data_IF_266832236274
#
_entry.id   IF_266832236274
#
_cell.length_a   1.000
_cell.length_b   1.000
_cell.length_c   1.000
_cell.angle_alpha   90.00
_cell.angle_beta   90.00
_cell.angle_gamma   90.00
#
_symmetry.space_group_name_H-M   'P 1'
#
loop_
_entity.id
_entity.type
_entity.pdbx_description
1 polymer ?
#
# COMPACT_ATOMS: atom_id res chain seq x y z
N UNK A 1 -37.37 -34.67 -11.78
CA UNK A 1 -37.12 -32.99 -12.05
C UNK A 1 -36.63 -32.49 -11.04
N UNK A 2 -35.30 -32.64 -11.07
CA UNK A 2 -33.96 -31.41 -10.81
C UNK A 2 -34.29 -30.47 -11.07
N UNK A 3 -34.78 -29.22 -10.32
CA UNK A 3 -35.06 -27.93 -10.38
C UNK A 3 -33.42 -27.15 -10.50
N UNK A 4 -33.51 -26.85 -12.08
CA UNK A 4 -31.77 -26.31 -11.70
C UNK A 4 -32.15 -24.86 -11.07
N UNK A 5 -31.40 -24.91 -9.37
CA UNK A 5 -30.90 -23.73 -8.89
C UNK A 5 -30.29 -22.45 -9.43
N UNK A 6 -30.64 -21.46 -10.08
CA UNK A 6 -29.99 -20.09 -10.17
C UNK A 6 -30.06 -19.44 -8.88
N UNK A 7 -28.98 -18.59 -8.59
CA UNK A 7 -28.73 -17.65 -7.12
C UNK A 7 -28.26 -16.31 -8.08
N UNK A 8 -29.03 -15.40 -7.62
CA UNK A 8 -28.41 -14.11 -7.55
C UNK A 8 -27.73 -13.55 -6.41
N UNK A 9 -26.49 -13.26 -6.57
CA UNK A 9 -25.56 -12.57 -5.34
C UNK A 9 -25.49 -11.35 -5.52
N UNK A 10 -24.21 -10.73 -4.26
CA UNK A 10 -24.23 -9.24 -4.61
C UNK A 10 -22.66 -9.02 -5.23
N UNK A 11 -21.66 -8.29 -5.34
CA UNK A 11 -20.64 -8.34 -5.87
C UNK A 11 -20.05 -6.65 -5.36
N UNK A 12 -18.75 -6.93 -5.72
CA UNK A 12 -18.17 -5.50 -5.47
C UNK A 12 -17.31 -4.73 -6.51
N UNK A 13 -17.29 -3.46 -6.77
CA UNK A 13 -16.16 -2.54 -7.22
C UNK A 13 -15.14 -2.05 -6.48
N UNK A 14 -13.77 -2.12 -6.57
CA UNK A 14 -13.09 -1.41 -5.88
C UNK A 14 -12.41 -0.16 -7.03
N UNK A 15 -11.87 0.98 -6.31
CA UNK A 15 -11.88 1.94 -6.80
C UNK A 15 -10.29 2.28 -6.27
N UNK A 16 -9.87 2.12 -5.81
CA UNK A 16 -8.44 2.17 -4.70
C UNK A 16 -7.46 1.08 -4.08
N UNK A 17 -6.77 0.07 -3.91
CA UNK A 17 -5.79 0.35 -5.31
C UNK A 17 -6.11 0.27 -7.06
N UNK A 18 -5.17 0.40 -7.55
CA UNK A 18 -5.39 0.35 -8.77
C UNK A 18 -3.69 0.23 -9.57
N UNK A 19 -3.96 -0.49 -11.08
CA UNK A 19 -2.97 -0.91 -11.37
C UNK A 19 -1.55 -0.08 -11.08
N UNK A 20 -1.65 1.35 -10.95
CA UNK A 20 -0.61 2.62 -11.23
C UNK A 20 -0.34 2.99 -9.54
N UNK A 21 -0.89 2.52 -9.28
CA UNK A 21 -0.92 3.33 -7.96
C UNK A 21 0.32 2.47 -7.26
N UNK A 22 1.27 3.46 -6.54
CA UNK A 22 2.62 3.87 -5.83
C UNK A 22 2.22 3.70 -4.05
N UNK A 23 2.04 2.84 -3.06
CA UNK A 23 1.79 3.53 -2.26
C UNK A 23 2.83 3.26 -1.32
N UNK A 24 3.33 4.30 -0.54
CA UNK A 24 4.19 4.47 0.59
C UNK A 24 3.82 3.51 1.60
N UNK A 25 4.97 2.90 2.12
CA UNK A 25 5.20 2.75 3.65
C UNK A 25 4.55 3.24 4.83
N UNK A 26 3.66 3.19 5.14
CA UNK A 26 3.37 3.79 6.78
C UNK A 26 3.93 3.59 7.92
N UNK A 27 4.64 5.30 7.90
CA UNK A 27 5.69 5.14 9.20
C UNK A 27 5.30 6.48 9.69
N UNK A 28 5.08 6.13 11.42
CA UNK A 28 4.28 7.00 12.19
C UNK A 28 5.43 8.13 12.38
N UNK A 29 6.57 8.39 11.99
CA UNK A 29 7.58 9.65 12.20
C UNK A 29 7.89 10.42 10.73
N UNK A 30 8.00 9.27 9.88
CA UNK A 30 8.41 10.05 8.58
C UNK A 30 7.65 9.52 7.41
N UNK A 31 7.10 8.76 7.45
CA UNK A 31 5.70 8.88 6.24
C UNK A 31 3.75 8.73 7.16
N UNK A 32 3.51 9.11 7.82
CA UNK A 32 2.34 9.33 8.95
C UNK A 32 1.07 9.38 8.26
N UNK A 33 0.95 8.75 7.01
CA UNK A 33 -0.38 9.01 5.78
C UNK A 33 -0.61 7.95 5.03
N UNK A 34 -1.88 7.49 6.16
CA UNK A 34 -2.56 5.52 5.43
C UNK A 34 -2.83 6.16 3.66
N UNK A 35 -3.42 4.77 3.24
CA UNK A 35 -3.67 4.77 2.16
C UNK A 35 -5.06 4.55 2.25
N UNK A 36 -6.07 5.14 0.86
CA UNK A 36 -7.44 4.59 1.21
C UNK A 36 -7.46 3.05 0.30
N UNK A 37 -8.42 2.36 0.65
CA UNK A 37 -8.99 1.56 0.25
C UNK A 37 -10.59 1.81 0.10
N UNK A 38 -10.79 1.96 -1.53
CA UNK A 38 -12.17 2.36 -1.74
C UNK A 38 -12.74 1.11 -2.64
N UNK A 39 -14.04 1.08 -2.03
CA UNK A 39 -14.45 0.50 -3.41
C UNK A 39 -16.31 0.73 -3.44
N UNK A 40 -17.52 0.11 -3.65
CA UNK A 40 -18.81 0.09 -3.79
C UNK A 40 -18.92 -1.50 -3.85
N UNK A 41 -20.65 -2.01 -3.27
CA UNK A 41 -20.97 -3.06 -2.79
C UNK A 41 -21.74 -2.91 -3.74
N UNK A 42 -22.31 -3.76 -4.42
CA UNK A 42 -23.43 -4.34 -5.49
C UNK A 42 -24.66 -5.27 -4.78
N UNK A 43 -25.43 -4.68 -4.57
CA UNK A 43 -26.36 -5.40 -3.32
C UNK A 43 -26.33 -5.32 -1.97
N UNK A 44 -27.06 -5.42 -0.95
CA UNK A 44 -27.09 -5.49 0.66
C UNK A 44 -25.77 -6.34 0.80
N UNK A 45 -24.68 -5.90 1.41
CA UNK A 45 -23.56 -6.29 1.97
C UNK A 45 -23.52 -5.56 2.81
N UNK A 46 -23.90 -5.75 4.45
CA UNK A 46 -23.65 -4.61 5.97
C UNK A 46 -21.98 -4.69 6.30
N UNK A 47 -21.22 -5.89 6.15
CA UNK A 47 -19.83 -6.09 6.82
C UNK A 47 -19.09 -6.32 5.40
N UNK A 48 -17.64 -5.98 5.87
CA UNK A 48 -16.53 -6.53 4.67
C UNK A 48 -15.58 -6.73 5.65
N UNK A 49 -14.67 -8.17 4.97
CA UNK A 49 -13.04 -8.46 5.53
C UNK A 49 -12.95 -8.02 4.44
N UNK A 50 -11.23 -7.47 4.77
CA UNK A 50 -10.26 -6.44 3.94
C UNK A 50 -9.05 -7.49 4.19
N UNK A 51 -8.34 -7.92 3.02
CA UNK A 51 -7.39 -8.38 3.01
C UNK A 51 -6.39 -8.03 2.18
N UNK A 52 -4.65 -7.68 2.32
CA UNK A 52 -4.16 -7.72 1.65
C UNK A 52 -3.30 -9.02 0.93
N UNK A 53 -2.82 -9.49 -0.55
CA UNK A 53 -2.19 -9.95 -1.44
C UNK A 53 -0.42 -9.34 -0.92
N UNK A 54 0.41 -10.50 -0.38
CA UNK A 54 1.91 -10.53 0.07
C UNK A 54 2.79 -11.15 -1.28
N UNK A 55 3.27 -10.99 -2.32
CA UNK A 55 4.23 -11.49 -3.15
C UNK A 55 5.42 -11.62 -2.41
N UNK A 56 6.16 -11.37 -1.27
CA UNK A 56 7.03 -11.77 -0.47
C UNK A 56 6.98 -12.92 0.83
N UNK A 57 5.15 -13.42 0.16
CA UNK A 57 4.81 -14.31 1.99
C UNK A 57 5.24 -14.09 2.84
N UNK A 58 5.06 -12.78 3.21
CA UNK A 58 5.23 -11.85 4.52
C UNK A 58 4.80 -12.82 5.97
N UNK A 59 5.31 -13.37 6.74
CA UNK A 59 5.10 -14.80 7.91
C UNK A 59 4.91 -15.78 7.16
N UNK A 60 4.73 -16.43 5.42
CA UNK A 60 4.86 -17.36 5.10
C UNK A 60 3.46 -17.76 4.33
N UNK A 61 2.43 -16.47 4.24
CA UNK A 61 1.13 -15.89 4.13
C UNK A 61 1.41 -15.52 3.10
N UNK A 62 0.46 -15.93 2.14
CA UNK A 62 0.11 -14.75 1.07
C UNK A 62 -1.09 -13.63 1.07
N UNK A 63 -1.96 -14.19 1.98
CA UNK A 63 -3.13 -13.46 2.11
C UNK A 63 -3.24 -13.14 3.86
N UNK A 64 -2.94 -11.45 3.82
CA UNK A 64 -2.77 -10.78 5.34
C UNK A 64 -4.50 -10.37 5.65
N UNK A 65 -4.80 -10.37 6.59
CA UNK A 65 -5.95 -9.74 7.60
C UNK A 65 -5.41 -7.89 7.99
N UNK A 66 -6.25 -7.16 7.05
CA UNK A 66 -6.11 -6.03 7.13
C UNK A 66 -7.16 -5.32 8.53
N UNK A 67 -8.31 -5.53 7.82
CA UNK A 67 -9.66 -5.97 9.18
C UNK A 67 -10.78 -6.81 8.99
N UNK A 68 -10.88 -7.57 10.07
CA UNK A 68 -11.64 -8.27 10.08
C UNK A 68 -13.52 -8.24 10.04
N UNK A 69 -13.82 -6.74 10.20
CA UNK A 69 -15.01 -6.49 9.95
C UNK A 69 -15.21 -5.17 10.24
N UNK A 70 -15.23 -4.57 8.94
CA UNK A 70 -15.52 -3.16 8.73
C UNK A 70 -17.05 -2.87 8.28
N UNK A 71 -17.62 -2.05 9.00
CA UNK A 71 -19.21 -1.70 8.74
C UNK A 71 -19.49 -1.05 7.36
N UNK A 72 -20.34 -1.39 6.35
CA UNK A 72 -19.47 -0.81 4.97
C UNK A 72 -21.48 -0.29 4.81
N UNK A 73 -21.16 0.78 4.03
CA UNK A 73 -22.63 1.20 3.31
C UNK A 73 -22.44 0.77 1.90
N UNK A 74 -23.51 1.21 1.35
CA UNK A 74 -23.14 0.83 -0.56
C UNK A 74 -21.97 1.53 -0.70
N UNK A 75 -21.44 2.44 -0.57
CA UNK A 75 -19.93 2.64 -0.96
C UNK A 75 -18.77 2.78 0.34
N UNK A 76 -18.00 2.32 0.58
CA UNK A 76 -16.50 1.94 1.67
C UNK A 76 -15.57 2.28 1.31
N UNK A 77 -14.71 2.79 2.50
CA UNK A 77 -13.48 3.39 2.87
C UNK A 77 -12.59 2.88 4.10
N UNK A 78 -11.83 2.86 3.65
CA UNK A 78 -10.83 2.11 5.26
C UNK A 78 -9.38 2.82 4.77
N UNK A 79 -8.66 3.44 5.78
CA UNK A 79 -7.41 4.04 5.64
C UNK A 79 -6.48 3.16 6.54
N UNK A 80 -5.54 2.40 4.93
CA UNK A 80 -4.73 1.33 5.31
C UNK A 80 -3.59 2.16 6.14
N UNK A 81 -2.75 1.63 6.76
CA UNK A 81 -1.61 2.06 7.38
C UNK A 81 -1.06 0.91 7.05
N UNK A 82 -0.51 0.56 5.39
CA UNK A 82 0.33 0.22 4.60
C UNK A 82 1.72 -0.35 5.65
N UNK A 83 1.66 -1.69 5.57
CA UNK A 83 2.67 -2.05 6.44
C UNK A 83 4.39 -2.24 5.71
N UNK A 84 5.06 -2.23 5.86
CA UNK A 84 6.39 -2.58 5.71
C UNK A 84 6.74 -3.81 4.98
N UNK A 85 6.02 -3.79 3.56
CA UNK A 85 5.83 -5.38 2.42
C UNK A 85 6.94 -4.84 1.36
N UNK A 86 8.00 -4.09 0.98
CA UNK A 86 8.13 -3.33 -0.61
C UNK A 86 7.81 -4.65 -1.79
N UNK A 87 7.19 -4.20 -2.61
CA UNK A 87 6.59 -4.71 -3.77
C UNK A 87 8.09 -4.39 -4.94
N UNK A 88 8.36 -4.91 -6.04
CA UNK A 88 9.59 -4.52 -6.63
C UNK A 88 8.20 -4.44 -8.12
N UNK A 89 6.93 -4.38 -8.42
CA UNK A 89 6.21 -4.41 -9.31
C UNK A 89 4.85 -4.20 -8.99
N UNK A 90 4.28 -3.59 -10.05
CA UNK A 90 2.74 -3.50 -9.70
C UNK A 90 2.01 -4.88 -10.47
N UNK A 91 2.18 -5.60 -11.33
CA UNK A 91 1.52 -6.72 -11.61
C UNK A 91 2.21 -8.17 -11.38
N UNK A 92 2.90 -8.82 -11.59
CA UNK A 92 3.28 -10.14 -11.62
C UNK A 92 3.65 -10.40 -10.00
N UNK A 93 4.35 -8.68 -9.54
CA UNK A 93 5.49 -8.56 -8.06
C UNK A 93 4.63 -7.61 -7.24
N UNK A 94 3.11 -7.13 -7.81
CA UNK A 94 2.22 -6.54 -6.98
C UNK A 94 1.82 -7.35 -5.81
N UNK A 95 1.30 -5.67 -4.84
CA UNK A 95 0.60 -6.73 -3.60
C UNK A 95 -1.29 -6.27 -4.27
N UNK A 96 -1.91 -6.99 -3.48
CA UNK A 96 -3.65 -6.64 -4.04
C UNK A 96 -4.61 -6.75 -2.61
N UNK A 97 -5.53 -5.78 -3.29
CA UNK A 97 -6.47 -5.72 -1.65
C UNK A 97 -7.50 -6.41 -2.41
N UNK A 98 -8.44 -7.67 -1.04
CA UNK A 98 -9.12 -8.70 -1.42
C UNK A 98 -10.79 -7.95 -0.51
N UNK A 99 -11.64 -7.81 -0.93
CA UNK A 99 -12.78 -7.91 -0.47
C UNK A 99 -14.02 -8.64 -0.34
N UNK A 100 -13.98 -9.13 1.24
CA UNK A 100 -15.17 -9.86 1.10
C UNK A 100 -16.13 -9.90 1.43
N UNK A 101 -17.57 -10.28 1.34
CA UNK A 101 -18.54 -10.48 2.63
C UNK A 101 -18.43 -11.86 3.56
N UNK A 102 -18.72 -10.90 4.65
CA UNK A 102 -18.28 -11.99 5.90
C UNK A 102 -19.77 -12.89 5.78
N UNK A 103 -21.04 -12.73 5.05
CA UNK A 103 -21.71 -13.21 5.87
C UNK A 103 -22.13 -14.69 4.45
N UNK A 104 -20.45 -14.20 3.78
CA UNK A 104 -20.68 -14.89 2.64
C UNK A 104 -19.37 -15.21 2.22
N UNK A 105 -18.68 -15.19 3.48
CA UNK A 105 -17.16 -15.58 3.16
C UNK A 105 -17.18 -17.26 2.88
N UNK A 106 -16.31 -17.56 1.66
CA UNK A 106 -15.61 -16.74 0.45
C UNK A 106 -15.78 -16.49 -0.42
N UNK A 107 -17.12 -16.67 -0.44
CA UNK A 107 -17.61 -16.83 -1.94
C UNK A 107 -18.32 -15.74 -3.06
N UNK A 108 -18.29 -14.65 -1.78
CA UNK A 108 -18.85 -13.38 -2.78
C UNK A 108 -17.47 -12.26 -1.95
N UNK A 109 -16.52 -12.32 -3.07
CA UNK A 109 -14.94 -11.63 -2.76
C UNK A 109 -14.65 -10.63 -3.92
N UNK A 110 -14.12 -10.05 -4.21
CA UNK A 110 -13.28 -9.16 -5.33
C UNK A 110 -11.99 -8.70 -4.85
N UNK A 111 -10.91 -8.98 -5.64
CA UNK A 111 -9.29 -8.61 -5.77
C UNK A 111 -9.38 -7.36 -6.20
N UNK A 112 -8.39 -6.54 -6.32
CA UNK A 112 -8.26 -5.58 -6.95
C UNK A 112 -6.78 -5.79 -7.82
N UNK A 113 -7.03 -4.49 -9.13
CA UNK A 113 -5.68 -5.20 -9.77
C UNK A 113 -4.42 -5.31 -8.88
N UNK A 114 -3.26 -5.43 -8.96
CA UNK A 114 -1.72 -5.11 -8.29
C UNK A 114 -1.36 -3.70 -8.68
N UNK A 115 -0.70 -3.34 -7.33
CA UNK A 115 -0.22 -2.53 -7.22
C UNK A 115 0.66 -2.10 -6.66
N UNK A 116 1.76 -1.16 -6.37
CA UNK A 116 3.29 -1.41 -5.67
C UNK A 116 3.17 -0.79 -3.91
N UNK A 117 3.82 -1.27 -3.54
CA UNK A 117 4.06 -1.02 -2.27
C UNK A 117 5.90 0.03 -1.89
N UNK A 118 5.80 0.76 -1.99
CA UNK A 118 7.37 1.27 -1.92
C UNK A 118 7.80 1.93 -0.74
N UNK A 119 9.34 2.06 -0.27
CA UNK A 119 9.79 3.08 0.77
C UNK A 119 9.32 4.71 0.44
N UNK A 120 9.71 5.38 1.46
CA UNK A 120 9.61 6.70 1.09
C UNK A 120 10.91 7.49 1.98
N UNK A 121 11.65 8.68 1.08
CA UNK A 121 12.86 8.83 1.37
C UNK A 121 12.39 10.28 1.88
N UNK A 122 12.69 10.72 3.27
CA UNK A 122 12.77 12.34 3.38
C UNK A 122 14.02 12.73 3.34
N UNK A 123 13.92 13.55 2.55
CA UNK A 123 15.61 14.74 2.99
C UNK A 123 15.86 15.43 3.74
N UNK A 124 16.65 15.16 4.73
CA UNK A 124 17.14 15.74 5.59
C UNK A 124 17.84 17.25 4.84
N UNK A 125 18.84 17.04 4.44
CA UNK A 125 19.36 17.54 3.86
C UNK A 125 20.26 17.01 2.42
N UNK A 126 20.25 18.02 0.98
CA UNK A 126 20.41 19.60 1.20
C UNK A 126 18.88 19.67 1.23
N UNK A 127 18.56 21.18 1.90
CA UNK A 127 16.99 21.71 1.38
C UNK A 127 17.28 22.62 0.48
N UNK A 128 16.09 22.86 -0.39
CA UNK A 128 15.61 23.80 -0.98
C UNK A 128 16.42 24.99 -0.51
N UNK A 129 17.10 25.63 -1.97
CA UNK A 129 17.93 26.95 -1.37
C UNK A 129 19.41 27.03 -0.82
N UNK A 130 19.76 25.56 0.02
CA UNK A 130 20.85 25.02 0.53
C UNK A 130 22.22 25.49 -0.68
N UNK A 131 23.12 26.64 -0.19
CA UNK A 131 24.72 26.63 -1.15
C UNK A 131 25.55 26.39 -0.29
N UNK A 132 26.04 25.26 -0.47
CA UNK A 132 27.17 24.84 0.11
C UNK A 132 28.43 25.30 -1.23
N UNK A 133 29.43 25.48 -0.41
CA UNK A 133 30.69 26.18 -0.78
C UNK A 133 31.57 24.67 -0.96
N UNK A 134 32.20 24.58 -1.85
CA UNK A 134 33.11 23.40 -2.52
C UNK A 134 34.17 22.86 -1.25
N UNK A 135 34.34 22.39 -0.96
CA UNK A 135 35.03 20.99 -0.07
C UNK A 135 36.67 21.34 -0.87
N UNK A 136 37.58 22.23 0.24
CA UNK A 136 39.13 22.63 -0.29
C UNK A 136 39.77 22.48 1.39
N UNK A 137 41.01 21.06 0.97
CA UNK A 137 41.09 20.69 2.68
C UNK A 137 42.18 21.28 3.18
N UNK A 138 43.01 22.71 2.12
CA UNK A 138 43.31 24.41 3.64
C UNK A 138 42.61 24.88 3.33
N UNK A 139 41.28 25.29 2.37
CA UNK A 139 40.91 27.01 2.59
C UNK A 139 39.47 26.58 2.75
N UNK A 140 38.71 25.28 2.70
CA UNK A 140 37.44 24.76 3.09
C UNK A 140 37.40 23.68 3.38
N UNK A 141 37.52 23.43 4.71
CA UNK A 141 37.49 21.98 4.90
C UNK A 141 36.29 21.43 5.58
N UNK A 142 35.11 22.33 5.57
CA UNK A 142 33.85 21.67 5.85
C UNK A 142 33.51 21.12 4.94
N UNK A 143 32.73 20.15 5.24
CA UNK A 143 31.97 19.02 4.60
C UNK A 143 30.38 19.09 5.19
N UNK A 144 30.05 18.44 4.48
CA UNK A 144 28.40 18.98 4.16
C UNK A 144 27.78 17.37 4.47
N UNK A 145 27.08 17.02 5.46
CA UNK A 145 26.61 16.05 5.62
C UNK A 145 24.97 15.52 4.08
N UNK A 146 24.97 14.51 3.34
CA UNK A 146 23.54 14.30 2.71
C UNK A 146 22.75 13.59 3.70
N UNK A 147 21.74 14.02 4.45
CA UNK A 147 21.20 13.19 5.30
C UNK A 147 19.51 12.84 4.81
N UNK A 148 19.17 11.81 5.25
CA UNK A 148 17.40 11.56 5.15
C UNK A 148 16.97 10.14 5.89
N UNK A 149 16.02 9.97 6.04
CA UNK A 149 14.77 9.65 7.15
C UNK A 149 14.70 8.54 5.94
N UNK A 150 13.79 6.88 6.22
CA UNK A 150 13.66 6.43 5.50
C UNK A 150 12.40 5.81 6.45
N UNK A 151 11.61 5.64 5.89
CA UNK A 151 10.04 4.87 5.96
C UNK A 151 10.20 3.46 4.90
N UNK A 152 9.91 2.02 6.05
CA UNK A 152 10.06 0.89 4.75
C UNK A 152 11.91 0.74 4.83
N UNK A 153 11.45 -1.06 4.57
CA UNK A 153 13.04 -1.43 4.25
C UNK A 153 13.62 -1.63 3.44
N UNK A 154 14.50 -0.78 2.93
CA UNK A 154 15.59 -0.63 1.92
C UNK A 154 17.16 -1.30 2.05
N UNK A 155 17.61 -1.99 1.15
CA UNK A 155 18.78 -2.63 1.46
C UNK A 155 19.94 -2.13 0.90
N UNK A 156 19.54 -1.15 -0.67
CA UNK A 156 20.58 0.07 -1.17
C UNK A 156 19.78 1.32 -0.94
N UNK A 157 20.83 2.40 -1.04
CA UNK A 157 20.33 3.76 -1.20
C UNK A 157 21.39 4.14 -2.52
N UNK A 158 20.86 5.02 -3.15
CA UNK A 158 22.12 5.50 -4.47
C UNK A 158 21.79 6.61 -4.47
N UNK A 159 22.84 7.78 -4.06
CA UNK A 159 22.38 8.98 -3.98
C UNK A 159 23.75 9.40 -4.78
N UNK A 160 23.05 10.34 -6.13
CA UNK A 160 23.61 11.43 -7.28
C UNK A 160 23.28 12.25 -7.21
N UNK A 161 23.93 13.10 -8.08
CA UNK A 161 23.53 14.94 -8.01
C UNK A 161 24.22 14.93 -9.55
N UNK A 162 23.45 16.25 -10.16
CA UNK A 162 22.87 16.28 -11.54
C UNK A 162 24.08 17.95 -11.89
#
# INVERSE_FOLDING_TARGET
>A
DGANKFKIRGDFVIHSPMTNDQWKVYDVTYNPQPHPITWTCIGTIPQVKIEYYSPNQKGGLWWHMIENSWDTTRTGHYNWEVEDDITYGASAYGAKIRITDISHSPQISKESDGFMIRANFNIGNPKANDAWIVYHATKQPNKYDITWDTAGSVSNVVIEYL
#
